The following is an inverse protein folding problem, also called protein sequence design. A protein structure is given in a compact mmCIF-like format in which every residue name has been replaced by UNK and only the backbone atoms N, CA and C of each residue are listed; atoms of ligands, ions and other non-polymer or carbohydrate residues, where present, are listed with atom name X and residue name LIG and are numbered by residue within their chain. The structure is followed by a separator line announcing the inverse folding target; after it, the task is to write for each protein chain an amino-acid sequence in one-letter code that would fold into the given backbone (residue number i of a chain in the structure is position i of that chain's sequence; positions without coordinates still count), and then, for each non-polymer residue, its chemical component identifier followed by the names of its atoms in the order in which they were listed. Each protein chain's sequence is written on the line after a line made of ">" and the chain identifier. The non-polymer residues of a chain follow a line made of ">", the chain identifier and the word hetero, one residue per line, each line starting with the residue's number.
data_IF_333757874172
#
_entry.id   IF_333757874172
#
_cell.length_a   1.000
_cell.length_b   1.000
_cell.length_c   1.000
_cell.angle_alpha   90.00
_cell.angle_beta   90.00
_cell.angle_gamma   90.00
#
_symmetry.space_group_name_H-M   'P 1'
#
loop_
_entity.id
_entity.type
_entity.pdbx_description
1 polymer ?
#
# COMPACT_ATOMS: atom_id res chain seq x y z
N UNK A 1 28.57 -48.21 -25.27
CA UNK A 1 28.55 -46.99 -24.96
C UNK A 1 27.15 -46.97 -25.50
N UNK A 2 26.16 -45.83 -24.59
CA UNK A 2 24.66 -45.95 -25.36
C UNK A 2 24.78 -44.64 -25.63
N UNK A 3 24.44 -44.00 -26.99
CA UNK A 3 25.00 -42.79 -27.41
C UNK A 3 23.84 -42.18 -27.10
N UNK A 4 23.45 -41.56 -26.32
CA UNK A 4 21.75 -40.29 -26.33
C UNK A 4 22.05 -39.79 -26.86
N UNK A 5 21.27 -38.86 -27.62
CA UNK A 5 20.87 -37.91 -28.13
C UNK A 5 19.64 -37.39 -27.53
N UNK A 6 19.85 -35.79 -27.26
CA UNK A 6 18.95 -35.55 -26.18
C UNK A 6 18.78 -34.42 -27.97
N UNK A 7 17.42 -34.70 -28.08
CA UNK A 7 16.75 -33.11 -28.86
C UNK A 7 16.77 -32.29 -28.04
N UNK A 8 16.68 -30.75 -28.60
CA UNK A 8 15.47 -29.72 -27.51
C UNK A 8 14.23 -29.85 -28.09
N UNK A 9 13.76 -29.85 -26.77
CA UNK A 9 12.34 -29.66 -27.07
C UNK A 9 12.23 -28.17 -27.17
N UNK A 10 11.92 -27.23 -27.90
CA UNK A 10 11.36 -26.33 -28.26
C UNK A 10 10.39 -25.90 -27.92
N UNK A 11 9.70 -26.28 -27.32
CA UNK A 11 7.66 -26.19 -27.11
C UNK A 11 8.31 -24.43 -26.97
N UNK A 12 7.89 -23.61 -27.74
CA UNK A 12 8.15 -22.36 -27.80
C UNK A 12 6.63 -22.23 -27.34
N UNK A 13 6.25 -22.13 -26.08
CA UNK A 13 4.94 -21.77 -25.74
C UNK A 13 4.05 -20.31 -26.13
N UNK A 14 3.73 -20.17 -27.29
CA UNK A 14 3.03 -18.68 -27.62
C UNK A 14 2.41 -18.57 -26.48
N UNK A 15 2.90 -17.59 -25.84
CA UNK A 15 2.54 -16.87 -24.88
C UNK A 15 1.20 -15.79 -25.64
N UNK A 16 0.12 -15.69 -25.14
CA UNK A 16 -1.18 -15.49 -25.93
C UNK A 16 -1.63 -13.90 -24.91
N UNK A 17 -1.14 -12.97 -25.52
CA UNK A 17 -1.70 -11.63 -24.38
C UNK A 17 -3.11 -11.31 -24.97
N UNK A 18 -3.78 -10.82 -24.17
CA UNK A 18 -5.34 -10.22 -23.94
C UNK A 18 -5.52 -8.98 -24.50
N UNK A 19 -5.50 -8.42 -25.73
CA UNK A 19 -5.22 -6.78 -26.14
C UNK A 19 -6.74 -6.13 -26.57
N UNK A 20 -7.46 -5.52 -26.39
CA UNK A 20 -9.07 -4.31 -26.80
C UNK A 20 -10.19 -6.11 -26.47
N UNK A 21 -10.49 -6.32 -27.44
CA UNK A 21 -11.54 -7.21 -27.94
C UNK A 21 -10.77 -8.43 -28.48
N UNK A 22 -9.92 -8.62 -28.24
CA UNK A 22 -9.43 -10.13 -28.68
C UNK A 22 -7.99 -10.31 -28.14
N UNK A 23 -7.42 -11.89 -28.11
CA UNK A 23 -6.10 -12.12 -27.89
C UNK A 23 -5.06 -12.34 -28.82
N UNK A 24 -3.93 -12.00 -28.97
CA UNK A 24 -2.97 -11.79 -29.90
C UNK A 24 -1.73 -12.25 -29.52
N UNK A 25 -0.96 -13.27 -29.96
CA UNK A 25 0.08 -13.22 -29.50
C UNK A 25 1.58 -12.26 -29.66
N UNK A 26 2.10 -12.67 -28.12
CA UNK A 26 3.06 -11.10 -27.48
C UNK A 26 3.78 -11.21 -28.83
N UNK A 27 4.79 -12.29 -29.53
CA UNK A 27 5.74 -11.87 -30.49
C UNK A 27 4.91 -10.68 -31.55
N UNK A 28 3.45 -10.50 -31.95
CA UNK A 28 3.10 -10.37 -33.03
C UNK A 28 2.61 -8.69 -32.30
N UNK A 29 2.48 -8.25 -30.72
CA UNK A 29 2.48 -6.83 -30.75
C UNK A 29 3.89 -5.53 -31.06
N UNK A 30 3.38 -5.05 -31.54
CA UNK A 30 4.08 -4.03 -32.07
C UNK A 30 4.35 -2.61 -31.09
N UNK A 31 3.32 -2.88 -29.90
CA UNK A 31 3.16 -1.55 -29.17
C UNK A 31 4.08 -2.26 -27.79
N UNK A 32 4.42 -1.41 -27.10
CA UNK A 32 4.93 -1.31 -25.66
C UNK A 32 3.78 -2.10 -24.38
N UNK A 33 3.36 -3.46 -24.99
CA UNK A 33 2.87 -3.95 -23.41
C UNK A 33 3.71 -4.88 -22.47
N UNK A 34 3.65 -4.39 -21.33
CA UNK A 34 4.05 -5.10 -20.20
C UNK A 34 2.88 -6.49 -19.76
N UNK A 35 3.47 -8.03 -19.59
CA UNK A 35 2.26 -8.84 -18.75
C UNK A 35 2.72 -9.44 -17.32
N UNK A 36 2.01 -9.69 -16.63
CA UNK A 36 2.51 -9.81 -15.24
C UNK A 36 1.60 -10.87 -15.20
N UNK A 37 2.06 -11.90 -14.83
CA UNK A 37 1.04 -13.30 -14.58
C UNK A 37 0.79 -12.99 -13.11
N UNK A 38 0.08 -14.30 -12.98
CA UNK A 38 -0.75 -14.55 -11.36
C UNK A 38 0.41 -14.82 -10.77
N UNK A 39 2.07 -15.63 -10.76
CA UNK A 39 2.92 -15.94 -10.73
C UNK A 39 3.55 -14.64 -9.13
N UNK A 40 3.53 -13.40 -9.81
CA UNK A 40 3.98 -12.53 -8.68
C UNK A 40 3.02 -12.61 -7.55
N UNK A 41 1.57 -12.49 -7.48
CA UNK A 41 0.74 -12.75 -6.38
C UNK A 41 1.14 -13.91 -5.64
N UNK A 42 1.04 -14.64 -6.14
CA UNK A 42 1.10 -15.86 -5.54
C UNK A 42 2.56 -16.23 -4.49
N UNK A 43 3.83 -15.75 -5.10
CA UNK A 43 4.78 -15.74 -4.69
C UNK A 43 5.14 -14.37 -3.89
N UNK A 44 4.29 -13.70 -3.11
CA UNK A 44 4.33 -12.30 -2.69
C UNK A 44 3.57 -12.56 -1.65
N UNK A 45 2.55 -13.60 -1.04
CA UNK A 45 1.60 -13.27 -0.86
C UNK A 45 0.85 -13.04 0.90
N UNK A 46 -0.30 -12.52 1.09
CA UNK A 46 0.00 -11.51 2.34
C UNK A 46 -0.45 -10.35 2.13
N UNK A 47 -0.93 -9.84 0.69
CA UNK A 47 -1.00 -9.01 0.19
C UNK A 47 -2.84 -8.45 0.32
N UNK A 48 -2.92 -7.14 0.72
CA UNK A 48 -4.22 -6.01 0.92
C UNK A 48 -4.72 -6.16 -0.73
N UNK A 49 -3.71 -5.77 -1.31
CA UNK A 49 -4.47 -4.97 -2.53
C UNK A 49 -3.21 -5.59 -4.02
N UNK A 50 -4.06 -5.93 -4.83
CA UNK A 50 -3.05 -6.02 -6.44
C UNK A 50 -1.76 -5.34 -6.28
N UNK A 51 -1.90 -4.03 -6.63
CA UNK A 51 -1.31 -2.93 -6.45
C UNK A 51 0.11 -2.49 -5.72
N UNK A 52 -0.38 -3.58 -4.45
CA UNK A 52 1.33 -3.93 -3.60
C UNK A 52 2.19 -4.69 -4.21
N UNK A 53 1.37 -5.57 -4.99
CA UNK A 53 2.37 -6.61 -5.60
C UNK A 53 2.69 -6.22 -6.71
N UNK A 54 2.35 -5.12 -7.27
CA UNK A 54 2.51 -4.82 -8.91
C UNK A 54 4.15 -3.46 -8.68
N UNK A 55 3.91 -3.14 -7.05
CA UNK A 55 4.89 -2.26 -6.77
C UNK A 55 6.17 -2.15 -7.51
N UNK A 56 7.11 -1.66 -7.89
CA UNK A 56 8.42 -2.11 -8.66
C UNK A 56 9.06 -3.32 -9.48
N UNK A 57 7.91 -3.71 -9.63
CA UNK A 57 7.66 -4.87 -10.53
C UNK A 57 7.54 -4.69 -12.19
N UNK A 58 7.11 -3.81 -12.31
CA UNK A 58 6.66 -3.65 -13.62
C UNK A 58 7.52 -2.07 -14.34
N UNK A 59 8.23 -2.22 -15.28
CA UNK A 59 9.06 -1.04 -15.92
C UNK A 59 8.26 0.04 -16.13
N UNK A 60 8.90 0.67 -15.82
CA UNK A 60 8.24 2.38 -16.24
C UNK A 60 6.86 2.12 -15.51
N UNK A 61 6.38 1.55 -15.03
CA UNK A 61 5.26 2.08 -14.06
C UNK A 61 5.48 2.41 -12.61
N UNK A 62 4.96 3.72 -12.35
CA UNK A 62 4.94 4.27 -11.33
C UNK A 62 3.52 4.06 -10.17
N UNK A 63 4.02 2.92 -9.49
CA UNK A 63 2.91 3.20 -8.67
C UNK A 63 3.47 3.69 -6.55
N UNK A 64 2.53 4.57 -6.18
CA UNK A 64 2.37 5.20 -4.92
C UNK A 64 1.38 5.44 -4.19
N UNK A 65 1.49 5.45 -2.86
CA UNK A 65 0.63 4.60 -2.02
C UNK A 65 0.85 6.54 -1.37
N UNK A 66 -0.25 6.80 -0.85
CA UNK A 66 -0.64 8.53 0.14
C UNK A 66 -0.83 7.72 1.07
N UNK A 67 -1.68 6.78 1.41
CA UNK A 67 -2.06 6.58 2.88
C UNK A 67 -1.74 4.81 3.03
N UNK A 68 -0.76 4.83 4.66
CA UNK A 68 -0.70 2.89 4.66
C UNK A 68 -2.14 2.48 5.93
N UNK A 69 -2.98 3.97 6.08
CA UNK A 69 -4.06 3.10 7.14
C UNK A 69 -4.73 2.00 6.15
N UNK A 70 -5.31 0.97 6.81
CA UNK A 70 -6.17 0.07 6.29
C UNK A 70 -7.52 0.14 5.95
N UNK A 71 -7.64 -0.23 4.87
CA UNK A 71 -9.28 0.62 4.41
C UNK A 71 -9.25 1.94 3.53
N UNK A 72 -8.28 2.39 3.95
CA UNK A 72 -8.18 4.41 3.79
C UNK A 72 -6.83 4.25 2.68
N UNK A 73 -6.85 3.43 2.09
CA UNK A 73 -5.47 3.54 1.05
C UNK A 73 -5.63 4.37 0.01
N UNK A 74 -5.07 5.05 -0.50
CA UNK A 74 -4.89 5.74 -1.34
C UNK A 74 -3.69 5.31 -2.33
N UNK A 75 -4.06 4.90 -3.48
CA UNK A 75 -3.18 4.27 -4.89
C UNK A 75 -2.85 5.40 -6.10
N UNK A 76 -2.01 6.10 -6.00
CA UNK A 76 -1.72 6.61 -7.94
C UNK A 76 -0.72 5.05 -8.23
N UNK A 77 -1.41 5.65 -9.80
CA UNK A 77 -0.44 4.48 -10.80
C UNK A 77 -0.36 5.23 -12.09
N UNK A 78 0.55 5.75 -12.35
CA UNK A 78 0.76 5.78 -13.81
C UNK A 78 1.65 5.66 -14.27
N UNK A 79 1.65 5.51 -15.97
CA UNK A 79 2.54 4.96 -17.14
C UNK A 79 3.39 6.35 -17.45
N UNK A 80 4.47 5.95 -17.07
CA UNK A 80 5.53 6.54 -18.07
C UNK A 80 5.92 8.21 -17.27
N UNK A 81 5.15 8.41 -16.43
CA UNK A 81 4.96 9.84 -15.58
C UNK A 81 3.88 10.39 -15.87
N UNK A 82 3.82 11.71 -15.50
CA UNK A 82 2.55 12.68 -15.72
C UNK A 82 2.63 13.07 -17.60
N UNK A 83 1.16 12.91 -17.87
CA UNK A 83 1.33 13.69 -19.07
C UNK A 83 0.09 15.00 -18.88
N UNK A 84 -0.13 15.38 -17.85
CA UNK A 84 -0.92 16.32 -17.91
C UNK A 84 -0.59 16.98 -16.23
N UNK A 85 -1.12 18.11 -16.49
CA UNK A 85 -1.33 18.95 -14.76
C UNK A 85 -2.48 18.29 -14.03
N UNK A 86 -3.16 18.23 -14.92
CA UNK A 86 -4.62 18.01 -14.01
C UNK A 86 -5.28 16.27 -13.67
N UNK A 87 -4.58 15.62 -14.52
CA UNK A 87 -4.79 13.99 -14.24
C UNK A 87 -4.12 12.72 -15.59
N UNK A 88 -3.25 11.48 -14.57
CA UNK A 88 -2.45 11.29 -15.79
C UNK A 88 -2.72 9.58 -15.32
N UNK A 89 -4.16 9.37 -14.59
CA UNK A 89 -4.16 8.12 -14.34
C UNK A 89 -4.97 7.04 -15.69
N UNK A 90 -4.08 5.82 -16.01
CA UNK A 90 -4.55 5.50 -16.96
C UNK A 90 -6.03 4.62 -16.36
N UNK A 91 -6.64 4.45 -18.28
CA UNK A 91 -7.78 3.81 -18.04
C UNK A 91 -7.99 2.28 -17.18
N UNK A 92 -8.25 2.15 -16.24
CA UNK A 92 -8.75 0.86 -15.81
C UNK A 92 -9.48 -0.16 -16.17
N UNK A 93 -9.47 -1.19 -17.34
CA UNK A 93 -10.57 -2.38 -17.67
C UNK A 93 -10.09 -3.79 -16.77
N UNK A 94 -11.70 -4.18 -16.18
CA UNK A 94 -11.67 -5.32 -15.98
C UNK A 94 -12.59 -6.22 -16.49
N UNK A 95 -11.70 -7.01 -17.40
CA UNK A 95 -12.90 -8.16 -17.80
C UNK A 95 -13.63 -7.43 -18.90
N UNK A 96 -13.20 -6.19 -19.46
CA UNK A 96 -13.54 -5.65 -20.90
C UNK A 96 -14.81 -4.51 -20.24
N UNK A 97 -14.70 -4.45 -18.75
CA UNK A 97 -15.18 -3.49 -18.45
C UNK A 97 -14.58 -1.94 -17.84
N UNK A 98 -14.73 -1.09 -18.41
CA UNK A 98 -13.89 0.30 -17.80
C UNK A 98 -14.44 1.05 -16.81
N UNK A 99 -12.90 0.99 -15.66
CA UNK A 99 -13.65 1.94 -14.59
C UNK A 99 -12.76 2.89 -14.49
N UNK A 100 -13.24 3.71 -13.66
CA UNK A 100 -12.48 6.04 -14.06
C UNK A 100 -11.61 5.75 -12.94
N UNK A 101 -11.60 4.91 -11.87
CA UNK A 101 -10.57 5.38 -10.59
C UNK A 101 -9.73 3.65 -10.16
N UNK A 102 -8.51 3.98 -10.36
CA UNK A 102 -7.31 3.05 -9.93
C UNK A 102 -7.33 2.17 -8.71
N UNK A 103 -8.54 3.11 -7.46
CA UNK A 103 -8.65 2.46 -6.53
C UNK A 103 -9.40 1.85 -6.44
N UNK A 104 -10.37 1.11 -7.58
CA UNK A 104 -11.07 0.17 -7.83
C UNK A 104 -10.64 -1.56 -7.34
N UNK A 105 -9.00 -1.20 -8.42
CA UNK A 105 -8.22 -2.36 -8.08
C UNK A 105 -7.81 -2.83 -6.72
N UNK A 106 -7.99 -2.07 -5.97
CA UNK A 106 -8.23 -2.12 -4.26
C UNK A 106 -9.15 -3.41 -4.13
N UNK A 107 -10.38 -3.65 -4.85
CA UNK A 107 -11.24 -4.40 -4.02
C UNK A 107 -10.69 -6.03 -4.99
N UNK A 108 -10.62 -5.66 -5.52
CA UNK A 108 -10.17 -6.96 -6.12
C UNK A 108 -8.99 -7.47 -5.36
N UNK A 109 -9.18 -9.59 -5.35
CA UNK A 109 -8.32 -10.24 -4.64
C UNK A 109 -7.49 -10.46 -5.63
N UNK A 110 -6.37 -10.45 -5.14
CA UNK A 110 -4.93 -10.76 -5.82
C UNK A 110 -5.55 -12.17 -6.60
N UNK A 111 -6.20 -13.03 -5.39
CA UNK A 111 -5.77 -14.41 -6.19
C UNK A 111 -6.85 -15.10 -7.06
N UNK A 112 -7.74 -13.87 -7.69
CA UNK A 112 -8.36 -14.07 -8.81
C UNK A 112 -7.81 -13.86 -9.84
N UNK A 113 -7.15 -12.70 -9.68
CA UNK A 113 -6.30 -12.27 -11.14
C UNK A 113 -5.62 -13.36 -12.04
N UNK A 114 -5.87 -13.67 -13.10
CA UNK A 114 -5.02 -14.36 -14.18
C UNK A 114 -3.82 -14.05 -14.54
N UNK A 115 -4.33 -12.46 -15.37
CA UNK A 115 -3.13 -11.41 -15.37
C UNK A 115 -3.58 -10.00 -16.20
N UNK A 116 -2.17 -9.05 -15.74
CA UNK A 116 -2.30 -7.43 -15.52
C UNK A 116 -2.01 -7.54 -16.74
N UNK A 117 -2.10 -6.45 -18.09
CA UNK A 117 -1.36 -6.38 -19.20
C UNK A 117 -1.57 -4.91 -19.10
N UNK A 118 -0.24 -3.80 -19.03
CA UNK A 118 -0.03 -2.79 -19.23
C UNK A 118 0.24 -2.06 -20.75
N UNK A 119 -0.96 -1.43 -21.46
CA UNK A 119 -0.70 -0.93 -22.57
C UNK A 119 -0.49 0.43 -22.20
N UNK A 120 0.86 0.78 -23.10
CA UNK A 120 1.45 2.02 -23.29
C UNK A 120 1.72 2.23 -24.81
N UNK A 121 1.14 3.97 -25.07
CA UNK A 121 1.61 4.56 -26.46
C UNK A 121 0.59 3.42 -26.79
N UNK A 122 0.85 3.86 -28.36
CA UNK A 122 0.36 3.29 -29.50
C UNK A 122 -0.71 1.66 -29.42
N UNK A 123 -0.46 1.57 -28.33
CA UNK A 123 -1.35 0.17 -27.60
C UNK A 123 -2.36 0.22 -27.01
N UNK A 124 -2.59 1.58 -26.91
CA UNK A 124 -3.59 2.07 -25.75
C UNK A 124 -4.45 2.72 -26.77
N UNK A 125 -4.15 3.32 -27.80
CA UNK A 125 -4.76 4.35 -28.98
C UNK A 125 -6.29 3.63 -29.58
N UNK A 126 -6.09 2.43 -29.23
CA UNK A 126 -7.25 1.84 -29.56
C UNK A 126 -9.01 2.13 -28.54
N UNK A 127 -8.30 2.59 -27.18
CA UNK A 127 -9.31 2.67 -26.38
C UNK A 127 -9.74 4.29 -26.32
N UNK A 128 -9.35 5.09 -26.99
CA UNK A 128 -9.41 6.57 -27.62
C UNK A 128 -8.62 7.71 -26.62
N UNK A 129 -9.42 9.02 -26.56
CA UNK A 129 -8.63 10.20 -25.70
C UNK A 129 -8.68 9.50 -24.22
N UNK A 130 -9.29 8.86 -23.44
CA UNK A 130 -9.69 8.00 -22.08
C UNK A 130 -8.25 7.65 -21.88
N UNK A 131 -7.63 6.76 -23.02
CA UNK A 131 -6.52 6.25 -22.67
C UNK A 131 -5.08 7.26 -22.69
N UNK A 132 -5.34 8.41 -22.81
CA UNK A 132 -4.39 8.90 -22.81
C UNK A 132 -3.04 8.71 -21.76
N UNK A 133 -3.02 8.43 -20.82
CA UNK A 133 -2.79 8.06 -19.80
C UNK A 133 -2.18 6.60 -19.49
N UNK A 134 -2.39 5.71 -20.45
CA UNK A 134 -2.12 4.37 -21.00
C UNK A 134 -3.34 3.06 -20.30
N UNK A 135 -3.48 2.55 -20.65
CA UNK A 135 -4.42 1.49 -20.17
C UNK A 135 -4.13 0.45 -19.71
N UNK A 136 -4.55 -0.01 -18.31
CA UNK A 136 -4.53 -1.33 -17.55
C UNK A 136 -5.21 -2.35 -17.84
N UNK A 137 -4.97 -3.40 -18.07
CA UNK A 137 -6.09 -4.56 -19.01
C UNK A 137 -6.10 -5.84 -17.85
N UNK A 138 -7.10 -5.67 -17.09
CA UNK A 138 -7.20 -7.26 -15.76
C UNK A 138 -7.71 -8.10 -16.15
N UNK A 139 -7.55 -9.13 -16.43
CA UNK A 139 -8.49 -10.36 -16.78
C UNK A 139 -7.95 -11.26 -15.58
N UNK A 140 -9.59 -11.95 -14.90
CA UNK A 140 -9.73 -12.46 -13.98
C UNK A 140 -9.72 -14.22 -13.94
N UNK A 141 -9.38 -14.50 -13.29
CA UNK A 141 -9.18 -16.20 -13.45
C UNK A 141 -10.83 -16.41 -13.95
N UNK A 142 -11.25 -17.91 -14.95
CA UNK A 142 -11.99 -18.04 -15.22
C UNK A 142 -12.28 -19.72 -14.99
N UNK A 143 -13.23 -20.33 -14.96
CA UNK A 143 -13.36 -21.79 -14.74
C UNK A 143 -12.88 -21.91 -16.12
N UNK A 144 -12.25 -23.66 -16.15
CA UNK A 144 -11.67 -24.31 -17.35
C UNK A 144 -12.49 -25.72 -17.39
N UNK A 145 -12.64 -26.04 -18.42
CA UNK A 145 -13.39 -27.41 -18.67
C UNK A 145 -12.17 -28.30 -17.86
N UNK A 146 -13.12 -29.60 -17.56
CA UNK A 146 -12.45 -30.30 -16.91
C UNK A 146 -13.25 -30.75 -14.87
N UNK A 147 -12.51 -31.79 -14.80
CA UNK A 147 -12.90 -31.72 -12.72
C UNK A 147 -12.97 -30.62 -12.22
N UNK A 148 -13.75 -30.61 -11.31
CA UNK A 148 -14.17 -29.65 -9.94
C UNK A 148 -12.25 -29.93 -9.45
N UNK A 149 -12.45 -28.24 -9.08
CA UNK A 149 -10.90 -27.81 -8.88
C UNK A 149 -11.50 -26.89 -7.24
N UNK A 150 -10.95 -27.73 -6.51
CA UNK A 150 -10.81 -26.98 -4.91
C UNK A 150 -10.00 -26.34 -4.88
N UNK A 151 -9.45 -24.71 -4.42
CA UNK A 151 -8.02 -24.04 -4.18
C UNK A 151 -8.55 -23.31 -3.03
N UNK A 152 -7.55 -23.27 -2.14
CA UNK A 152 -7.60 -22.69 -0.82
C UNK A 152 -6.28 -22.30 -0.70
N UNK A 153 -6.14 -20.73 -0.34
CA UNK A 153 -5.01 -19.84 0.14
C UNK A 153 -4.89 -19.30 1.31
N UNK A 154 -4.66 -19.42 2.13
CA UNK A 154 -3.88 -18.52 3.61
C UNK A 154 -3.14 -18.11 3.36
N UNK A 155 -2.95 -16.79 4.01
CA UNK A 155 -1.68 -16.37 4.57
C UNK A 155 -2.06 -15.35 6.01
N UNK A 156 -1.10 -15.64 6.76
CA UNK A 156 -0.83 -14.74 8.44
C UNK A 156 0.30 -13.71 8.11
N UNK A 157 0.21 -12.70 8.13
CA UNK A 157 1.53 -11.55 8.32
C UNK A 157 1.54 -11.11 9.30
N UNK A 158 2.75 -10.83 10.26
CA UNK A 158 2.79 -10.16 11.03
C UNK A 158 3.37 -8.59 10.40
N UNK A 159 2.42 -7.63 10.81
CA UNK A 159 3.43 -6.40 10.72
C UNK A 159 4.25 -5.80 12.07
N UNK A 160 5.14 -5.58 11.77
CA UNK A 160 6.37 -4.90 12.40
C UNK A 160 6.57 -3.13 12.37
N UNK A 161 6.26 -2.26 13.67
CA UNK A 161 7.22 -1.27 13.10
C UNK A 161 8.35 -1.54 12.69
N UNK A 162 8.48 -0.87 11.34
CA UNK A 162 10.02 -0.87 10.95
C UNK A 162 11.02 -0.15 11.60
N UNK A 163 11.84 0.95 11.12
CA UNK A 163 12.91 1.53 11.61
C UNK A 163 11.94 2.92 12.48
N UNK A 164 11.82 3.23 13.40
CA UNK A 164 10.96 3.91 14.36
C UNK A 164 12.46 5.38 14.95
N UNK A 165 12.27 6.29 14.76
CA UNK A 165 12.98 7.25 15.24
C UNK A 165 13.25 7.08 16.70
N UNK A 166 14.11 7.28 17.02
CA UNK A 166 13.99 6.99 19.07
C UNK A 166 13.62 8.61 18.93
N UNK A 167 12.71 8.97 19.71
CA UNK A 167 12.07 10.25 20.54
C UNK A 167 13.50 11.03 21.25
N UNK A 168 14.01 12.09 21.04
CA UNK A 168 14.57 13.02 22.36
C UNK A 168 14.01 12.91 23.78
N UNK A 169 15.24 12.21 24.04
CA UNK A 169 14.70 12.59 25.84
C UNK A 169 14.42 14.14 26.22
N UNK A 170 13.60 14.06 27.15
CA UNK A 170 13.03 15.84 27.85
C UNK A 170 14.30 16.75 27.92
N UNK A 171 15.22 15.88 28.82
CA UNK A 171 16.39 16.32 29.03
C UNK A 171 17.96 17.16 27.42
N UNK A 172 17.32 15.85 26.56
CA UNK A 172 18.23 16.48 25.18
C UNK A 172 17.43 17.19 24.65
N UNK A 173 15.98 17.45 24.33
CA UNK A 173 15.03 18.29 24.12
C UNK A 173 15.07 19.84 24.78
N UNK A 174 15.22 19.66 26.04
CA UNK A 174 15.91 21.26 26.99
C UNK A 174 17.03 21.55 26.77
N UNK A 175 17.88 20.82 26.66
CA UNK A 175 19.71 21.24 26.36
C UNK A 175 19.84 21.54 25.07
N UNK A 176 19.28 21.40 23.65
CA UNK A 176 19.16 21.34 22.38
C UNK A 176 18.33 22.67 22.65
N UNK A 177 17.24 22.81 22.60
CA UNK A 177 16.56 24.48 22.87
C UNK A 177 17.53 25.55 23.41
N UNK A 178 17.65 25.06 24.54
CA UNK A 178 18.42 26.20 25.40
C UNK A 178 20.21 26.60 24.83
N UNK A 179 20.40 25.95 24.29
CA UNK A 179 21.83 26.23 23.75
C UNK A 179 21.48 26.34 21.86
N UNK A 180 20.76 26.52 21.50
CA UNK A 180 19.79 27.15 20.29
C UNK A 180 19.55 28.82 20.74
N UNK A 181 19.03 28.51 21.36
CA UNK A 181 18.42 30.09 22.39
C UNK A 181 19.93 30.68 22.62
N UNK A 182 20.75 30.44 23.29
CA UNK A 182 21.92 31.06 24.37
C UNK A 182 22.78 31.09 22.95
N UNK A 183 23.04 30.29 21.73
CA UNK A 183 23.75 31.01 20.29
C UNK A 183 22.78 32.17 19.76
N UNK A 184 21.89 32.21 20.07
CA UNK A 184 21.29 33.41 19.69
C UNK A 184 21.02 34.77 20.41
N UNK A 185 21.90 35.21 21.39
CA UNK A 185 21.76 35.83 22.63
C UNK A 185 20.60 36.53 23.14
N UNK A 186 19.41 35.38 22.75
CA UNK A 186 17.71 35.23 23.39
C UNK A 186 17.88 34.65 24.37
N UNK A 187 17.92 34.91 25.84
CA UNK A 187 17.86 33.92 26.77
C UNK A 187 16.74 34.62 27.22
N UNK A 188 16.16 35.37 27.54
CA UNK A 188 14.85 35.88 27.58
C UNK A 188 13.66 35.62 27.06
N UNK A 189 13.54 34.85 25.51
CA UNK A 189 12.86 33.70 25.18
C UNK A 189 11.65 33.13 25.58
N UNK A 190 10.33 32.85 25.66
CA UNK A 190 9.81 32.25 26.59
C UNK A 190 9.82 30.41 27.04
N UNK A 191 10.19 30.04 25.39
CA UNK A 191 11.29 28.67 25.30
C UNK A 191 12.08 28.13 26.12
N UNK A 192 13.36 29.42 26.25
CA UNK A 192 13.69 29.02 27.22
C UNK A 192 13.90 28.63 28.80
N UNK A 193 12.76 29.79 28.99
CA UNK A 193 12.48 29.04 30.68
C UNK A 193 11.70 27.96 30.75
N UNK A 194 11.10 28.37 29.55
CA UNK A 194 9.74 26.54 29.57
C UNK A 194 11.17 25.28 29.68
N UNK A 195 12.41 25.23 28.75
CA UNK A 195 13.15 24.26 28.54
C UNK A 195 13.94 24.10 29.81
N UNK A 196 14.15 24.97 30.31
CA UNK A 196 14.89 25.01 31.85
C UNK A 196 13.93 24.52 33.11
N UNK A 197 12.71 24.83 33.11
CA UNK A 197 11.76 24.63 34.10
C UNK A 197 11.27 23.09 34.05
N UNK A 198 10.83 22.52 32.24
CA UNK A 198 10.87 21.52 32.05
C UNK A 198 11.70 20.06 32.52
N UNK A 199 13.14 20.68 32.41
CA UNK A 199 14.39 20.20 32.76
C UNK A 199 14.10 19.60 34.38
N UNK A 200 14.25 21.13 35.09
CA UNK A 200 14.30 21.52 36.54
C UNK A 200 13.21 20.10 37.37
N UNK A 201 11.54 20.08 36.78
CA UNK A 201 10.50 19.81 37.01
C UNK A 201 10.44 18.32 36.56
N UNK A 202 11.22 17.76 35.67
CA UNK A 202 11.22 15.88 35.12
C UNK A 202 11.06 15.26 36.36
N UNK A 203 9.82 14.18 36.23
CA UNK A 203 9.44 13.03 36.86
C UNK A 203 8.53 13.81 37.93
N UNK A 204 8.54 14.92 37.98
CA UNK A 204 7.11 15.73 38.61
C UNK A 204 5.68 16.29 37.47
N UNK A 205 4.98 16.50 38.70
CA UNK A 205 3.49 17.88 38.22
C UNK A 205 4.27 18.96 38.40
N UNK A 206 3.96 19.93 37.83
CA UNK A 206 4.02 21.02 37.68
C UNK A 206 2.78 21.38 37.80
N UNK A 207 2.01 22.49 38.63
CA UNK A 207 1.06 23.26 38.80
C UNK A 207 1.05 24.28 37.96
N UNK A 208 -0.23 24.80 37.30
CA UNK A 208 0.20 25.66 36.48
C UNK A 208 -0.38 26.92 37.37
N UNK A 209 -1.23 26.48 38.08
CA UNK A 209 -2.04 27.49 38.72
C UNK A 209 -0.66 28.23 39.88
N UNK A 210 -0.21 27.60 39.97
CA UNK A 210 0.81 28.44 41.48
C UNK A 210 1.72 28.96 40.58
N UNK A 211 1.93 30.47 41.45
CA UNK A 211 2.58 31.50 41.04
C UNK A 211 4.18 31.38 40.97
N UNK A 212 5.35 31.46 40.31
CA UNK A 212 5.15 31.96 39.08
C UNK A 212 4.71 30.77 38.24
N UNK A 213 3.42 30.89 37.31
CA UNK A 213 3.47 30.17 35.89
C UNK A 213 4.09 30.06 35.34
N UNK A 214 5.42 29.51 34.83
CA UNK A 214 6.11 29.43 33.37
C UNK A 214 5.45 30.02 32.25
N UNK A 215 4.38 29.25 32.28
CA UNK A 215 3.79 29.64 30.53
C UNK A 215 2.63 30.50 30.37
N UNK A 216 2.81 31.72 31.37
CA UNK A 216 1.81 32.66 31.62
C UNK A 216 0.35 32.48 31.70
N UNK A 217 -0.12 33.55 32.14
CA UNK A 217 -1.90 33.27 32.98
C UNK A 217 -2.59 33.34 31.97
N UNK A 218 -2.77 33.29 30.64
CA UNK A 218 -3.79 33.07 29.68
C UNK A 218 -4.48 32.13 28.61
N UNK A 219 -3.25 31.47 28.73
CA UNK A 219 -3.35 29.94 27.76
C UNK A 219 -3.81 29.07 28.29
N UNK A 220 -4.07 28.95 29.64
CA UNK A 220 -4.34 27.98 30.36
C UNK A 220 -5.85 27.62 31.35
N UNK A 221 -6.73 28.22 31.06
CA UNK A 221 -8.30 28.72 32.04
C UNK A 221 -8.83 27.22 31.55
N UNK A 222 -8.48 26.32 31.07
CA UNK A 222 -9.90 25.14 31.13
C UNK A 222 -9.42 23.40 31.09
N UNK A 223 -8.01 23.52 31.25
CA UNK A 223 -7.08 22.51 30.94
C UNK A 223 -6.87 21.67 32.56
N UNK A 224 -6.73 20.72 32.97
CA UNK A 224 -5.86 20.33 34.02
C UNK A 224 -4.89 20.59 34.63
N UNK A 225 -4.78 21.60 36.02
CA UNK A 225 -4.17 22.26 36.34
C UNK A 225 -2.72 22.13 36.30
N UNK A 226 -2.74 20.10 36.20
CA UNK A 226 -0.89 20.05 36.53
C UNK A 226 -0.92 19.34 35.12
N UNK A 227 0.74 19.67 34.47
CA UNK A 227 1.53 19.25 33.53
C UNK A 227 2.56 17.67 34.15
N UNK A 228 2.72 16.84 33.96
CA UNK A 228 3.68 15.95 33.94
C UNK A 228 4.99 16.17 33.31
N UNK A 229 6.05 16.46 33.83
CA UNK A 229 6.95 16.68 32.83
C UNK A 229 8.11 15.02 33.10
N UNK A 230 7.82 14.02 31.80
CA UNK A 230 8.34 13.28 31.83
C UNK A 230 8.84 13.10 30.25
N UNK A 231 9.55 12.06 29.95
CA UNK A 231 9.88 11.17 28.59
C UNK A 231 8.40 10.72 28.30
N UNK A 232 8.09 10.89 27.11
CA UNK A 232 6.85 10.38 27.06
C UNK A 232 7.21 9.49 25.62
N UNK A 233 7.10 8.36 25.74
CA UNK A 233 7.19 7.42 24.24
C UNK A 233 5.86 7.55 23.42
N UNK A 234 5.61 8.34 22.26
CA UNK A 234 4.19 8.87 22.10
C UNK A 234 4.48 7.73 20.96
N UNK A 235 5.79 7.47 20.15
CA UNK A 235 5.38 6.75 19.59
C UNK A 235 4.94 5.08 19.66
N UNK A 236 5.99 4.85 20.86
CA UNK A 236 5.24 3.46 21.60
C UNK A 236 4.20 3.19 21.81
N UNK A 237 3.27 4.46 22.41
CA UNK A 237 2.05 4.45 22.82
C UNK A 237 0.64 4.89 21.68
N UNK A 238 1.51 5.59 20.72
CA UNK A 238 0.22 5.68 19.45
C UNK A 238 0.42 3.92 18.35
N UNK A 239 1.97 3.67 18.08
CA UNK A 239 2.31 2.92 16.84
C UNK A 239 2.28 1.40 17.58
N UNK A 240 2.30 0.22 17.24
CA UNK A 240 2.24 -1.28 18.09
C UNK A 240 2.46 -2.25 16.70
N UNK A 241 2.85 -3.43 16.96
CA UNK A 241 2.49 -4.53 16.03
C UNK A 241 1.13 -4.74 16.12
N UNK A 242 1.11 -5.52 14.51
CA UNK A 242 -0.80 -6.27 14.40
C UNK A 242 -0.40 -7.13 13.66
N UNK A 243 -1.72 -8.02 13.65
CA UNK A 243 -1.35 -9.08 12.33
C UNK A 243 -2.51 -8.69 11.43
N UNK A 244 -1.90 -9.80 10.37
CA UNK A 244 -3.26 -9.11 9.21
C UNK A 244 -3.66 -10.85 8.52
N UNK A 245 -4.46 -11.13 8.40
CA UNK A 245 -4.91 -12.19 8.11
C UNK A 245 -5.88 -12.63 6.92
N UNK A 246 -5.58 -13.34 5.74
CA UNK A 246 -6.38 -13.41 4.87
C UNK A 246 -6.61 -14.97 4.10
N UNK A 247 -7.77 -15.30 4.08
CA UNK A 247 -8.14 -16.60 3.44
C UNK A 247 -9.44 -16.35 2.11
N UNK A 248 -8.99 -17.37 0.86
CA UNK A 248 -9.52 -17.15 -0.50
C UNK A 248 -9.84 -18.69 -0.43
N UNK A 249 -10.82 -19.27 -0.71
CA UNK A 249 -11.51 -20.16 -0.91
C UNK A 249 -12.16 -20.30 -2.66
N UNK A 250 -12.00 -20.59 -3.66
CA UNK A 250 -12.33 -21.05 -5.02
C UNK A 250 -12.71 -22.61 -5.41
N UNK A 251 -13.63 -22.55 -5.99
CA UNK A 251 -14.36 -23.75 -6.53
C UNK A 251 -14.34 -23.22 -7.64
N UNK A 252 -13.90 -24.06 -9.16
CA UNK A 252 -13.91 -24.63 -10.36
C UNK A 252 -13.61 -25.02 -11.14
N UNK A 253 -14.54 -25.48 -12.26
CA UNK A 253 -14.63 -26.30 -13.07
C UNK A 253 -15.76 -26.20 -14.52
N UNK A 254 -16.06 -26.78 -15.36
CA UNK A 254 -17.17 -26.84 -16.40
C UNK A 254 -16.85 -28.55 -16.88
N UNK A 255 -17.59 -28.36 -18.61
CA UNK A 255 -17.76 -28.85 -19.58
C UNK A 255 -17.53 -28.27 -21.08
N UNK A 256 -17.57 -29.43 -21.91
CA UNK A 256 -17.39 -28.57 -23.24
C UNK A 256 -18.37 -27.05 -23.03
N UNK A 257 -19.68 -27.38 -22.83
CA UNK A 257 -20.69 -26.10 -23.18
C UNK A 257 -20.41 -24.84 -21.86
N UNK A 258 -20.40 -25.66 -20.86
CA UNK A 258 -19.76 -24.38 -20.09
C UNK A 258 -19.10 -24.75 -18.70
N UNK A 259 -18.66 -23.30 -18.24
CA UNK A 259 -17.56 -23.49 -17.13
C UNK A 259 -18.01 -22.48 -16.30
N UNK A 260 -17.61 -22.54 -14.97
CA UNK A 260 -17.61 -21.67 -13.59
C UNK A 260 -16.29 -21.49 -12.78
N UNK A 261 -16.51 -20.46 -11.85
CA UNK A 261 -15.77 -20.39 -11.00
C UNK A 261 -16.63 -19.82 -9.91
N UNK A 262 -16.44 -19.85 -8.69
CA UNK A 262 -16.63 -19.53 -7.77
C UNK A 262 -16.03 -18.91 -6.51
N UNK A 263 -15.79 -17.43 -6.21
CA UNK A 263 -14.33 -17.13 -5.20
C UNK A 263 -15.18 -16.72 -3.87
N UNK A 264 -14.56 -17.20 -2.74
CA UNK A 264 -15.10 -16.28 -1.60
C UNK A 264 -13.77 -16.04 -0.78
N UNK A 265 -13.63 -14.87 -0.02
CA UNK A 265 -12.31 -13.98 0.27
C UNK A 265 -12.66 -13.40 1.68
N UNK A 266 -12.00 -13.64 2.66
CA UNK A 266 -12.03 -12.57 4.08
C UNK A 266 -10.98 -12.35 3.94
N UNK A 267 -10.42 -10.90 4.19
CA UNK A 267 -9.21 -9.71 4.49
C UNK A 267 -9.45 -9.80 5.49
N UNK A 268 -8.89 -9.73 6.82
CA UNK A 268 -8.45 -8.61 8.26
C UNK A 268 -7.03 -7.83 7.96
N UNK A 269 -7.24 -6.69 8.08
CA UNK A 269 -6.26 -6.03 7.72
C UNK A 269 -5.89 -5.43 9.54
N UNK A 270 -4.92 -5.49 9.82
CA UNK A 270 -4.83 -5.08 11.13
C UNK A 270 -4.16 -3.28 10.90
N UNK A 271 -4.22 -2.45 11.62
CA UNK A 271 -3.39 -1.63 11.60
C UNK A 271 -2.40 -1.03 12.59
N UNK A 272 -0.94 -0.68 12.32
CA UNK A 272 -0.37 -0.39 12.98
C UNK A 272 -0.35 0.47 13.98
N UNK A 273 -1.14 1.42 14.13
CA UNK A 273 -1.96 2.87 14.44
C UNK A 273 -2.53 1.94 15.76
N UNK A 274 -2.68 1.92 17.06
CA UNK A 274 -3.26 1.46 18.42
C UNK A 274 -4.12 2.15 18.64
N UNK A 275 -4.35 3.36 18.48
CA UNK A 275 -5.51 4.35 18.95
C UNK A 275 -6.70 4.20 17.92
N UNK A 276 -7.68 4.16 18.51
CA UNK A 276 -9.61 4.04 17.96
C UNK A 276 -9.23 2.31 17.18
N UNK A 277 -10.54 2.17 16.18
CA UNK A 277 -10.71 1.12 15.84
C UNK A 277 -10.34 1.38 14.07
N UNK A 278 -8.98 1.34 13.85
CA UNK A 278 -8.50 1.20 12.43
C UNK A 278 -8.19 0.28 11.81
N UNK A 279 -8.73 -0.65 12.10
CA UNK A 279 -8.55 -2.32 11.31
C UNK A 279 -9.74 -2.15 10.08
N UNK A 280 -9.34 -2.78 8.97
CA UNK A 280 -9.85 -3.14 8.26
C UNK A 280 -10.49 -4.69 7.76
N UNK A 281 -12.02 -4.43 7.61
CA UNK A 281 -12.15 -6.13 6.89
C UNK A 281 -13.03 -5.72 5.96
N UNK A 282 -12.64 -7.20 4.64
CA UNK A 282 -13.16 -7.64 3.84
C UNK A 282 -13.83 -8.66 3.63
N UNK A 283 -15.22 -8.83 2.99
CA UNK A 283 -15.15 -10.37 2.11
C UNK A 283 -15.51 -10.62 1.06
#
# INVERSE_FOLDING_TARGET
>A
PVKVVLEEDSEVLDEVVVVGYGTQKKSSLTGAVTVVDEKIFKEKGGLSSPLQALQGQVPGVIITRGSSAPGDESWGLNLRGSVSVNSTEPLIIIDGVAYESVNELRLLNPNDIASINFLKDGAAAIYGSRAAGGVVLITTKKGAEGRIKVEYSGSTTLKTLGLMQEAMSLDQWADGVMTAIENDDQTSHSFYTYAKLAKKYKGSFIDLNKSPNPFGSAAFTDVSDFVFADDVDWLGTLFGNTWSTEHSLSVSGGTDKSSYRVSLSYLYDGSTLQYGNNNNKRY
#
